data_IF_582606864240
#
_entry.id   IF_582606864240
#
_cell.length_a   1.000
_cell.length_b   1.000
_cell.length_c   1.000
_cell.angle_alpha   90.00
_cell.angle_beta   90.00
_cell.angle_gamma   90.00
#
_symmetry.space_group_name_H-M   'P 1'
#
loop_
_entity.id
_entity.type
_entity.pdbx_description
1 polymer ?
#
# COMPACT_ATOMS: atom_id res chain seq x y z
N UNK A 1 10.27 22.81 10.98
CA UNK A 1 10.19 21.50 11.48
C UNK A 1 9.21 20.56 10.58
N UNK A 2 10.71 19.10 9.94
CA UNK A 2 10.80 18.67 9.00
C UNK A 2 9.25 17.83 7.98
N UNK A 3 8.86 16.76 9.56
CA UNK A 3 7.43 16.30 9.10
C UNK A 3 6.22 17.16 9.31
N UNK A 4 5.93 18.56 9.49
CA UNK A 4 4.76 18.82 9.84
C UNK A 4 5.16 19.58 8.53
N UNK A 5 6.17 19.99 7.82
CA UNK A 5 6.27 20.60 6.21
C UNK A 5 5.60 19.45 5.25
N UNK A 6 5.72 18.22 5.40
CA UNK A 6 5.65 17.18 4.47
C UNK A 6 4.74 16.61 4.49
N UNK A 7 3.48 16.62 6.17
CA UNK A 7 2.48 15.94 6.36
C UNK A 7 1.62 16.79 6.77
N UNK A 8 0.24 16.87 6.32
CA UNK A 8 -1.07 17.70 7.36
C UNK A 8 -0.99 17.03 8.42
N UNK A 9 -0.98 15.85 8.32
CA UNK A 9 -1.19 14.73 9.54
C UNK A 9 -0.53 15.18 10.64
N UNK A 10 0.97 15.37 10.55
CA UNK A 10 1.86 15.82 11.39
C UNK A 10 1.95 17.20 11.68
N UNK A 11 0.92 17.77 10.78
CA UNK A 11 1.09 19.52 11.19
C UNK A 11 0.06 19.49 12.00
N UNK A 12 -1.02 19.10 11.91
CA UNK A 12 -2.40 19.02 12.40
C UNK A 12 -1.85 18.65 14.25
N UNK A 13 -1.31 17.29 14.18
CA UNK A 13 -0.35 16.83 15.52
C UNK A 13 0.23 17.60 16.43
N UNK A 14 1.16 18.28 15.29
CA UNK A 14 1.99 18.79 16.54
C UNK A 14 1.01 20.58 16.30
N UNK A 15 0.69 21.18 16.12
CA UNK A 15 0.36 22.53 15.71
C UNK A 15 -1.43 22.77 16.45
N UNK A 16 -1.95 21.61 16.85
CA UNK A 16 -3.73 22.04 17.18
C UNK A 16 -3.95 21.51 19.05
N UNK A 17 -3.00 21.38 19.45
CA UNK A 17 -3.08 21.70 21.07
C UNK A 17 -3.92 19.87 21.39
N UNK A 18 -2.68 18.92 20.50
CA UNK A 18 -2.95 17.41 21.31
C UNK A 18 -2.18 17.10 21.86
N UNK A 19 -2.46 15.91 22.87
CA UNK A 19 -1.34 15.50 23.87
C UNK A 19 0.11 15.50 23.19
N UNK A 20 0.64 15.25 22.09
CA UNK A 20 1.48 15.24 21.69
C UNK A 20 2.41 16.82 21.64
N UNK A 21 1.06 18.07 21.15
CA UNK A 21 2.09 19.15 21.27
C UNK A 21 2.26 20.01 22.52
N UNK A 22 1.60 19.59 23.48
CA UNK A 22 1.54 19.73 25.31
C UNK A 22 2.61 18.95 25.89
N UNK A 23 2.67 17.96 25.44
CA UNK A 23 4.24 17.43 26.32
C UNK A 23 5.63 18.00 26.30
N UNK A 24 5.97 17.82 27.27
CA UNK A 24 7.42 18.19 27.92
C UNK A 24 8.66 17.51 26.86
N UNK A 25 7.99 16.03 26.46
CA UNK A 25 8.87 15.56 25.16
C UNK A 25 7.64 14.72 24.45
N UNK A 26 7.29 15.26 23.34
CA UNK A 26 6.26 15.04 22.46
C UNK A 26 6.88 13.79 21.47
N UNK A 27 5.77 12.27 22.25
CA UNK A 27 6.29 11.29 21.67
C UNK A 27 4.72 10.77 20.87
N UNK A 28 5.00 9.99 19.70
CA UNK A 28 4.23 9.65 18.51
C UNK A 28 4.22 8.29 18.72
N UNK A 29 3.16 7.34 19.23
CA UNK A 29 3.30 6.04 19.14
C UNK A 29 2.68 5.42 17.73
N UNK A 30 4.03 4.70 16.84
CA UNK A 30 2.67 4.17 15.47
C UNK A 30 2.88 2.92 15.79
N UNK A 31 1.86 2.36 16.74
CA UNK A 31 1.79 0.91 16.41
C UNK A 31 1.46 0.42 15.17
N UNK A 32 1.37 -0.92 15.32
CA UNK A 32 1.10 -1.85 13.80
C UNK A 32 2.09 -2.01 12.93
N UNK A 33 3.07 -1.25 12.59
CA UNK A 33 4.21 -0.98 11.56
C UNK A 33 5.49 -1.29 11.68
N UNK A 34 6.18 -2.50 11.18
CA UNK A 34 7.13 -2.72 10.93
C UNK A 34 8.37 -1.43 11.19
N UNK A 35 9.76 -1.49 11.87
CA UNK A 35 10.56 -0.34 12.10
C UNK A 35 11.27 -0.44 10.52
N UNK A 36 11.09 -1.10 9.80
CA UNK A 36 11.55 -0.98 8.08
C UNK A 36 11.09 -0.39 7.58
N UNK A 37 9.77 -0.74 7.25
CA UNK A 37 9.12 0.30 6.55
C UNK A 37 8.66 1.93 7.15
N UNK A 38 8.70 1.98 8.68
CA UNK A 38 8.62 3.24 9.36
C UNK A 38 10.55 4.07 8.89
N UNK A 39 11.29 2.94 8.71
CA UNK A 39 12.61 3.95 8.32
C UNK A 39 12.98 4.57 7.24
N UNK A 40 11.96 3.89 6.42
CA UNK A 40 11.91 4.18 4.64
C UNK A 40 11.13 5.21 4.87
N UNK A 41 9.92 5.58 5.30
CA UNK A 41 9.16 7.05 5.77
C UNK A 41 9.99 7.94 6.16
N UNK A 42 10.62 7.16 7.04
CA UNK A 42 11.49 8.82 7.88
C UNK A 42 12.83 9.46 6.86
N UNK A 43 13.52 8.14 5.74
CA UNK A 43 14.56 8.49 4.77
C UNK A 43 14.00 9.35 4.35
N UNK A 44 12.99 9.07 3.48
CA UNK A 44 12.58 9.71 2.15
C UNK A 44 11.34 10.89 2.74
N UNK A 45 11.22 11.45 4.47
CA UNK A 45 10.66 12.61 4.54
C UNK A 45 12.04 13.40 4.39
N UNK A 46 13.06 13.28 4.99
CA UNK A 46 14.32 13.79 4.93
C UNK A 46 15.36 14.14 4.18
N UNK A 47 15.22 12.56 2.81
CA UNK A 47 16.02 13.18 1.98
C UNK A 47 15.69 13.09 0.57
N UNK A 48 14.11 13.14 0.55
CA UNK A 48 12.95 12.21 -0.80
C UNK A 48 13.65 11.15 -1.07
N UNK A 49 14.79 10.48 -0.73
CA UNK A 49 15.40 9.40 -1.08
C UNK A 49 14.59 8.19 0.00
N UNK A 50 14.67 6.65 -0.72
CA UNK A 50 14.28 5.62 0.12
C UNK A 50 15.79 4.34 -0.19
N UNK A 51 16.47 4.43 0.99
CA UNK A 51 17.41 3.63 0.94
C UNK A 51 17.66 2.47 2.04
N UNK A 52 16.71 2.50 2.65
CA UNK A 52 16.45 1.14 3.50
C UNK A 52 15.61 0.14 2.02
N UNK A 53 15.81 -0.99 2.60
CA UNK A 53 15.52 -2.29 1.69
C UNK A 53 14.56 -2.91 1.86
N UNK A 54 13.47 -2.70 1.10
CA UNK A 54 12.33 -3.56 1.50
C UNK A 54 12.15 -4.68 0.46
N UNK A 55 12.87 -5.61 1.30
CA UNK A 55 13.02 -7.13 0.38
C UNK A 55 11.33 -7.51 -0.26
N UNK A 56 10.22 -7.61 0.67
CA UNK A 56 9.34 -8.46 0.25
C UNK A 56 7.67 -7.55 0.17
N UNK A 57 6.98 -7.82 -0.40
CA UNK A 57 5.89 -7.19 -0.74
C UNK A 57 4.75 -6.94 0.46
N UNK A 58 5.23 -6.95 2.13
CA UNK A 58 4.39 -7.39 2.74
C UNK A 58 4.84 -5.80 3.59
N UNK A 59 6.19 -5.30 3.28
CA UNK A 59 6.95 -4.38 3.93
C UNK A 59 6.89 -3.15 3.10
N UNK A 60 6.84 -3.59 1.30
CA UNK A 60 6.51 -2.13 0.43
C UNK A 60 4.85 -1.74 1.16
N UNK A 61 4.00 -2.80 1.07
CA UNK A 61 2.32 -2.09 1.90
C UNK A 61 2.20 -1.44 2.80
N UNK A 62 3.04 -2.35 3.69
CA UNK A 62 3.16 -1.20 4.86
C UNK A 62 3.56 -0.04 4.93
N UNK A 63 4.41 0.13 3.71
CA UNK A 63 5.06 1.49 3.59
C UNK A 63 3.86 2.45 2.78
N UNK A 64 3.22 1.90 1.72
CA UNK A 64 2.37 1.99 1.38
C UNK A 64 1.15 2.56 2.26
N UNK A 65 0.67 2.06 3.13
CA UNK A 65 -0.05 2.05 4.45
C UNK A 65 -0.17 2.99 5.22
N UNK A 66 1.74 3.11 5.63
CA UNK A 66 1.87 4.69 6.32
C UNK A 66 2.02 5.72 5.44
N UNK A 67 2.26 5.95 4.54
CA UNK A 67 2.13 6.94 3.38
C UNK A 67 0.73 7.18 3.11
N UNK A 68 -0.34 6.83 2.75
CA UNK A 68 -1.91 6.93 3.26
C UNK A 68 -2.00 7.41 4.76
N UNK A 69 -1.87 6.52 5.84
CA UNK A 69 -2.32 6.88 7.20
C UNK A 69 -1.70 8.99 7.30
N UNK A 70 -0.64 8.78 6.83
CA UNK A 70 0.57 9.96 7.03
C UNK A 70 0.07 11.00 6.19
N UNK A 71 -0.53 11.17 5.03
CA UNK A 71 -1.34 11.31 3.83
C UNK A 71 0.27 12.10 3.06
N UNK A 72 1.38 11.53 2.91
CA UNK A 72 2.31 11.65 2.36
C UNK A 72 2.37 11.34 0.79
N UNK A 73 1.58 11.96 -0.08
CA UNK A 73 1.19 11.39 -1.52
C UNK A 73 2.26 11.09 -2.52
N UNK A 74 3.65 11.95 -2.49
CA UNK A 74 4.58 11.23 -2.90
C UNK A 74 4.99 10.25 -2.65
N UNK A 75 4.96 9.46 -1.23
CA UNK A 75 5.33 8.84 -1.05
C UNK A 75 4.56 7.13 -1.38
N UNK A 76 3.26 7.38 -1.32
CA UNK A 76 2.28 6.88 -1.69
C UNK A 76 2.77 6.19 -2.78
N UNK A 77 2.70 7.52 -3.71
CA UNK A 77 3.13 6.88 -4.99
C UNK A 77 4.50 6.21 -5.42
N UNK A 78 5.26 6.47 -4.83
CA UNK A 78 6.70 5.66 -4.57
C UNK A 78 6.60 4.45 -4.39
N UNK A 79 5.65 4.24 -3.57
CA UNK A 79 5.61 2.78 -2.86
C UNK A 79 4.85 1.74 -3.66
N UNK A 80 3.30 2.55 -3.69
CA UNK A 80 2.64 1.67 -5.08
C UNK A 80 3.84 1.56 -6.84
N UNK A 81 4.41 2.39 -6.78
CA UNK A 81 5.40 2.01 -8.04
C UNK A 81 5.76 0.92 -7.64
N UNK A 82 6.64 0.74 -6.44
CA UNK A 82 7.58 -0.52 -5.92
C UNK A 82 6.98 -1.35 -6.17
N UNK A 83 5.74 -2.10 -5.40
CA UNK A 83 4.59 -3.32 -5.39
C UNK A 83 4.26 -3.09 -7.17
N UNK A 84 3.74 -2.18 -8.03
CA UNK A 84 3.57 -2.37 -9.42
C UNK A 84 4.99 -3.71 -10.07
N UNK A 85 6.17 -2.86 -9.77
CA UNK A 85 7.41 -2.65 -10.33
C UNK A 85 7.80 -4.62 -10.06
N UNK A 86 7.52 -4.91 -8.95
CA UNK A 86 8.17 -6.06 -8.33
C UNK A 86 7.09 -7.29 -7.66
N UNK A 87 5.87 -6.54 -7.30
CA UNK A 87 4.89 -7.34 -7.01
C UNK A 87 3.83 -8.09 -7.74
N UNK A 88 3.48 -7.10 -8.68
CA UNK A 88 1.91 -7.55 -9.29
C UNK A 88 2.39 -8.46 -10.81
N UNK A 89 1.90 -9.87 -10.24
CA UNK A 89 2.30 -10.75 -11.39
C UNK A 89 0.40 -10.88 -11.54
N UNK A 90 0.13 -12.22 -12.05
CA UNK A 90 -1.03 -13.47 -12.13
C UNK A 90 -1.40 -13.57 -10.92
N UNK A 91 -0.64 -14.09 -10.05
CA UNK A 91 -1.04 -15.09 -8.83
C UNK A 91 -1.13 -13.91 -7.42
N UNK A 92 -0.78 -12.46 -7.67
CA UNK A 92 -0.39 -11.62 -6.78
C UNK A 92 -2.11 -10.18 -7.13
N UNK A 93 -2.24 -10.23 -8.32
CA UNK A 93 -3.27 -8.85 -8.93
C UNK A 93 -4.53 -8.55 -8.12
N UNK A 94 -5.20 -9.93 -8.20
CA UNK A 94 -6.23 -10.00 -7.58
C UNK A 94 -6.44 -9.71 -5.73
N UNK A 95 -5.63 -10.27 -5.40
CA UNK A 95 -4.89 -9.76 -3.41
C UNK A 95 -4.53 -7.94 -3.23
N UNK A 96 -3.91 -7.48 -4.54
CA UNK A 96 -3.38 -6.52 -4.42
C UNK A 96 -4.56 -5.10 -5.17
N UNK A 97 -5.19 -6.18 -5.92
CA UNK A 97 -6.71 -4.69 -6.25
C UNK A 97 -7.51 -4.88 -4.78
N UNK A 98 -7.93 -5.74 -4.40
CA UNK A 98 -8.34 -6.04 -3.04
C UNK A 98 -7.77 -5.06 -2.08
N UNK A 99 -6.50 -5.40 -1.43
CA UNK A 99 -5.76 -4.40 -0.61
C UNK A 99 -5.98 -2.76 -1.31
N UNK A 100 -5.56 -2.82 -2.30
CA UNK A 100 -5.58 -1.52 -2.81
C UNK A 100 -6.87 -0.63 -2.93
N UNK A 101 -8.23 -1.26 -2.62
CA UNK A 101 -9.62 -0.59 -2.86
C UNK A 101 -9.74 0.46 -1.58
N UNK A 102 -9.13 0.19 -0.50
CA UNK A 102 -9.59 0.98 0.93
C UNK A 102 -8.71 2.75 0.93
N UNK A 103 -7.69 2.73 -0.10
CA UNK A 103 -7.03 3.43 -0.27
C UNK A 103 -7.33 5.18 -1.04
N UNK A 104 -7.43 6.01 -0.80
CA UNK A 104 -7.48 7.73 -1.84
C UNK A 104 -6.77 7.07 -2.53
N UNK A 105 -5.18 7.04 -2.56
CA UNK A 105 -4.63 6.97 -3.94
C UNK A 105 -5.26 5.50 -4.67
N UNK A 106 -5.16 5.63 -5.74
CA UNK A 106 -6.08 4.91 -6.97
C UNK A 106 -4.84 4.10 -7.87
N UNK A 107 -3.67 4.54 -7.80
CA UNK A 107 -2.53 4.05 -8.45
C UNK A 107 -2.35 3.30 -8.52
N UNK A 108 -1.99 2.10 -7.47
CA UNK A 108 -2.08 1.25 -7.34
C UNK A 108 -3.34 -0.08 -7.73
N UNK A 109 -4.77 0.48 -7.28
CA UNK A 109 -5.91 0.49 -8.00
C UNK A 109 -5.83 0.38 -9.32
N UNK A 110 -5.39 1.18 -10.00
CA UNK A 110 -5.49 1.41 -11.25
C UNK A 110 -4.71 0.37 -12.03
N UNK A 111 -3.21 0.41 -11.53
CA UNK A 111 -2.24 -0.60 -12.10
C UNK A 111 -3.35 -1.94 -11.99
N UNK A 112 -3.48 -2.02 -11.02
CA UNK A 112 -3.90 -4.21 -11.25
C UNK A 112 -4.91 -4.19 -12.18
N UNK A 113 -6.26 -2.78 -12.05
CA UNK A 113 -6.87 -3.10 -12.86
C UNK A 113 -6.54 -3.44 -14.39
N UNK A 114 -5.49 -2.66 -14.72
CA UNK A 114 -5.30 -2.54 -16.53
C UNK A 114 -4.52 -3.67 -17.03
N UNK A 115 -3.62 -4.09 -15.62
CA UNK A 115 -2.89 -5.42 -15.72
C UNK A 115 -3.53 -6.54 -15.91
N UNK A 116 -5.08 -6.47 -15.08
CA UNK A 116 -6.07 -7.76 -15.44
C UNK A 116 -6.84 -7.75 -16.37
N UNK A 117 -6.71 -6.49 -17.46
CA UNK A 117 -7.25 -6.15 -18.91
C UNK A 117 -6.67 -6.47 -19.54
N UNK A 118 -5.39 -6.61 -19.83
CA UNK A 118 -4.22 -6.65 -20.61
C UNK A 118 -4.14 -8.18 -20.18
N UNK A 119 -4.39 -9.27 -19.29
CA UNK A 119 -3.83 -10.15 -19.24
C UNK A 119 -4.98 -10.95 -18.56
N UNK A 120 -6.17 -10.94 -19.05
CA UNK A 120 -7.57 -11.44 -19.01
C UNK A 120 -7.88 -12.65 -19.19
N UNK A 121 -7.33 -13.07 -20.53
CA UNK A 121 -7.34 -15.09 -20.80
C UNK A 121 -6.26 -15.36 -20.08
N UNK A 122 -5.02 -14.97 -19.77
CA UNK A 122 -4.16 -15.44 -18.72
C UNK A 122 -4.76 -15.61 -17.70
N UNK A 123 -5.35 -14.18 -16.98
CA UNK A 123 -5.73 -14.61 -15.65
C UNK A 123 -7.24 -15.18 -15.19
N UNK A 124 -7.55 -15.29 -16.48
CA UNK A 124 -8.85 -16.83 -16.20
C UNK A 124 -8.61 -18.30 -16.44
N UNK A 125 -7.36 -18.51 -16.99
CA UNK A 125 -6.95 -19.61 -17.14
C UNK A 125 -5.97 -20.20 -16.02
N UNK A 126 -4.99 -19.23 -15.44
CA UNK A 126 -4.50 -19.22 -14.23
C UNK A 126 -5.30 -19.74 -12.74
N UNK A 127 -6.30 -18.82 -12.18
CA UNK A 127 -7.67 -19.08 -11.78
C UNK A 127 -8.32 -20.45 -11.90
N UNK A 128 -8.75 -20.88 -13.18
CA UNK A 128 -9.09 -22.29 -13.63
C UNK A 128 -8.40 -23.38 -13.52
N UNK A 129 -6.70 -23.08 -13.01
CA UNK A 129 -6.14 -24.04 -12.93
C UNK A 129 -5.83 -24.09 -11.74
N UNK A 130 -5.91 -23.26 -10.66
CA UNK A 130 -5.68 -22.97 -9.29
C UNK A 130 -6.89 -23.33 -8.92
N UNK A 131 -8.45 -23.41 -9.21
CA UNK A 131 -9.91 -24.00 -8.71
C UNK A 131 -9.30 -25.54 -8.95
N UNK A 132 -8.86 -25.76 -10.18
CA UNK A 132 -8.60 -27.24 -10.22
C UNK A 132 -7.45 -27.90 -9.37
N UNK A 133 -6.31 -27.36 -9.23
CA UNK A 133 -5.71 -27.72 -8.47
C UNK A 133 -5.88 -28.10 -6.65
N UNK A 134 -7.28 -27.20 -6.23
CA UNK A 134 -7.53 -27.30 -5.28
C UNK A 134 -8.01 -26.36 -4.11
N UNK A 135 -8.30 -25.14 -4.48
CA UNK A 135 -8.67 -23.97 -3.63
C UNK A 135 -10.39 -23.79 -3.47
N UNK A 136 -10.79 -23.41 -2.20
CA UNK A 136 -12.29 -23.84 -1.93
C UNK A 136 -13.57 -22.49 -2.65
N UNK A 137 -14.65 -22.67 -2.46
CA UNK A 137 -15.81 -21.52 -2.74
C UNK A 137 -15.57 -20.25 -2.69
N UNK A 138 -14.59 -19.51 -1.77
CA UNK A 138 -14.68 -18.27 -1.86
C UNK A 138 -13.72 -17.71 -3.07
N UNK A 139 -13.08 -18.13 -3.61
CA UNK A 139 -12.50 -17.68 -5.13
C UNK A 139 -13.01 -17.80 -6.42
N UNK A 140 -14.42 -18.75 -6.60
CA UNK A 140 -15.48 -18.68 -7.20
C UNK A 140 -16.32 -17.76 -7.00
N UNK A 141 -16.89 -17.27 -5.82
CA UNK A 141 -17.79 -16.66 -5.33
C UNK A 141 -17.13 -14.97 -6.23
N UNK A 142 -15.80 -14.62 -5.70
CA UNK A 142 -14.91 -13.33 -6.57
C UNK A 142 -15.27 -13.56 -7.89
N UNK A 143 -14.91 -14.76 -8.59
CA UNK A 143 -15.34 -15.15 -9.81
C UNK A 143 -15.96 -14.63 -10.93
N UNK A 144 -17.49 -14.91 -10.44
CA UNK A 144 -18.56 -14.89 -10.55
C UNK A 144 -18.84 -13.65 -10.71
N UNK A 145 -18.86 -12.58 -9.62
CA UNK A 145 -18.82 -11.12 -9.37
C UNK A 145 -18.27 -10.14 -10.74
N UNK A 146 -16.62 -11.33 -11.23
CA UNK A 146 -16.07 -10.19 -11.73
C UNK A 146 -16.55 -10.30 -13.26
N UNK A 147 -16.67 -11.21 -13.34
CA UNK A 147 -17.52 -11.70 -14.84
C UNK A 147 -18.61 -11.26 -15.23
N UNK A 148 -19.45 -11.11 -14.33
CA UNK A 148 -21.07 -9.98 -14.70
C UNK A 148 -21.20 -8.59 -14.55
N UNK A 149 -20.10 -7.91 -14.20
CA UNK A 149 -19.92 -6.68 -14.99
C UNK A 149 -19.59 -6.17 -15.75
#
# INVERSE_FOLDING_TARGET
MVLASTSEVFYKMFSAGFAESESHAPRIDMGGVSEVALRAMVEFIYTNTIITVLDNMELRKELFDLSERYGIEKLANIAADMIIERDLTLGTVLELLEYSEKYSNKVLYNACLEYSKVNRNALVKYLLMAALEGVGDEIRKTFVDLLTQ
#
